data_IF_348241136733
#
_entry.id   IF_348241136733
#
_cell.length_a   1.000
_cell.length_b   1.000
_cell.length_c   1.000
_cell.angle_alpha   90.00
_cell.angle_beta   90.00
_cell.angle_gamma   90.00
#
_symmetry.space_group_name_H-M   'P 1'
#
loop_
_entity.id
_entity.type
_entity.pdbx_description
1 polymer ?
#
# COMPACT_ATOMS: atom_id res chain seq x y z
N UNK A 1 33.05 -21.62 -22.04
CA UNK A 1 32.26 -22.91 -21.02
C UNK A 1 30.80 -22.57 -21.56
N UNK A 2 29.85 -23.56 -21.44
CA UNK A 2 28.83 -23.48 -22.03
C UNK A 2 28.06 -23.11 -20.47
N UNK A 3 26.75 -22.37 -21.03
CA UNK A 3 26.10 -21.44 -20.35
C UNK A 3 24.67 -22.06 -20.32
N UNK A 4 23.78 -22.26 -19.21
CA UNK A 4 21.93 -22.03 -20.22
C UNK A 4 21.55 -21.04 -19.52
N UNK A 5 20.82 -20.35 -20.72
CA UNK A 5 19.97 -19.13 -20.57
C UNK A 5 18.35 -19.50 -20.59
N UNK A 6 17.66 -19.25 -19.49
CA UNK A 6 16.39 -19.44 -19.89
C UNK A 6 15.30 -18.69 -19.90
N UNK A 7 14.06 -18.73 -20.11
CA UNK A 7 13.03 -18.11 -19.41
C UNK A 7 11.91 -19.63 -19.30
N UNK A 8 12.16 -20.05 -18.75
CA UNK A 8 10.80 -21.65 -18.61
C UNK A 8 9.07 -21.03 -18.30
N UNK A 9 8.34 -21.57 -18.28
CA UNK A 9 6.81 -21.46 -18.00
C UNK A 9 6.82 -21.66 -17.02
N UNK A 10 6.17 -20.47 -16.53
CA UNK A 10 6.25 -20.15 -14.77
C UNK A 10 5.28 -21.08 -13.94
N UNK A 11 5.60 -21.19 -12.56
CA UNK A 11 4.52 -21.81 -12.16
C UNK A 11 4.13 -23.41 -12.63
N UNK A 12 4.70 -23.89 -13.48
CA UNK A 12 4.10 -25.08 -14.33
C UNK A 12 3.98 -26.40 -13.71
N UNK A 13 2.95 -27.16 -13.22
CA UNK A 13 2.48 -28.18 -12.80
C UNK A 13 3.40 -28.99 -13.45
N UNK A 14 4.15 -30.23 -12.95
CA UNK A 14 5.01 -31.73 -13.69
C UNK A 14 4.46 -32.32 -12.88
N UNK A 15 5.13 -33.60 -13.40
CA UNK A 15 4.93 -35.23 -13.20
C UNK A 15 6.59 -35.28 -12.44
N UNK A 16 6.99 -36.01 -11.36
CA UNK A 16 8.05 -36.75 -10.71
C UNK A 16 8.54 -37.21 -11.70
N UNK A 17 9.60 -37.99 -12.27
CA UNK A 17 10.03 -38.60 -13.25
C UNK A 17 10.28 -39.93 -12.28
N UNK A 18 10.00 -41.13 -12.92
CA UNK A 18 10.51 -42.33 -11.76
C UNK A 18 11.66 -42.45 -11.22
N UNK A 19 12.46 -42.37 -10.01
CA UNK A 19 13.02 -42.28 -8.90
C UNK A 19 13.61 -41.08 -8.87
N UNK A 20 12.85 -39.71 -8.97
CA UNK A 20 12.94 -38.54 -9.06
C UNK A 20 14.88 -38.04 -7.69
N UNK A 21 14.29 -39.17 -6.51
CA UNK A 21 15.01 -38.93 -5.87
C UNK A 21 16.46 -39.15 -5.86
N UNK A 22 16.66 -40.27 -6.87
CA UNK A 22 17.60 -40.81 -7.08
C UNK A 22 18.86 -39.95 -8.53
N UNK A 23 18.18 -39.22 -8.71
CA UNK A 23 18.39 -38.21 -10.19
C UNK A 23 19.55 -37.30 -9.91
N UNK A 24 20.88 -37.72 -10.39
CA UNK A 24 21.82 -36.32 -9.98
C UNK A 24 21.09 -35.04 -10.26
N UNK A 25 20.20 -34.43 -11.11
CA UNK A 25 19.50 -33.66 -11.14
C UNK A 25 19.45 -32.92 -9.74
N UNK A 26 18.53 -33.62 -8.98
CA UNK A 26 17.71 -33.75 -7.62
C UNK A 26 18.19 -34.04 -6.65
N UNK A 27 20.07 -34.05 -6.39
CA UNK A 27 20.62 -34.05 -5.09
C UNK A 27 20.37 -32.54 -4.07
N UNK A 28 20.16 -31.97 -4.79
CA UNK A 28 19.75 -30.77 -3.68
C UNK A 28 18.25 -30.71 -3.74
N UNK A 29 17.68 -31.69 -3.58
CA UNK A 29 16.08 -31.61 -3.51
C UNK A 29 15.36 -32.10 -4.75
N UNK A 30 13.81 -32.52 -4.22
CA UNK A 30 13.14 -32.61 -5.38
C UNK A 30 11.47 -31.66 -5.20
N UNK A 31 11.64 -30.94 -6.37
CA UNK A 31 10.44 -29.39 -5.79
C UNK A 31 9.52 -30.30 -5.70
N UNK A 32 8.19 -29.54 -5.62
CA UNK A 32 7.06 -30.03 -5.32
C UNK A 32 6.43 -29.91 -6.70
N UNK A 33 5.55 -31.13 -6.91
CA UNK A 33 4.82 -31.42 -8.51
C UNK A 33 3.93 -30.10 -8.68
N UNK A 34 3.21 -29.09 -7.90
CA UNK A 34 2.78 -27.87 -8.35
C UNK A 34 3.64 -26.81 -8.84
N UNK A 35 5.01 -27.39 -8.97
CA UNK A 35 6.14 -26.06 -9.39
C UNK A 35 7.20 -26.29 -9.89
N UNK A 36 7.08 -26.45 -11.17
CA UNK A 36 8.89 -26.80 -11.61
C UNK A 36 9.95 -25.74 -11.67
N UNK A 37 9.32 -24.79 -10.71
CA UNK A 37 10.40 -23.74 -11.36
C UNK A 37 11.95 -23.98 -10.64
N UNK A 38 12.12 -24.50 -9.78
CA UNK A 38 13.34 -25.57 -8.93
C UNK A 38 13.77 -26.47 -9.76
N UNK A 39 12.69 -27.15 -10.44
CA UNK A 39 13.20 -28.11 -11.42
C UNK A 39 14.49 -28.15 -13.00
N UNK A 40 14.04 -27.07 -13.01
CA UNK A 40 14.54 -26.18 -14.70
C UNK A 40 15.62 -25.99 -13.79
N UNK A 41 16.16 -24.95 -12.90
CA UNK A 41 17.15 -24.59 -12.06
C UNK A 41 18.13 -26.05 -11.68
N UNK A 42 17.47 -26.72 -10.91
CA UNK A 42 18.63 -27.85 -11.05
C UNK A 42 19.11 -28.82 -12.21
N UNK A 43 18.12 -29.25 -13.50
CA UNK A 43 18.12 -29.79 -14.08
C UNK A 43 19.41 -29.17 -15.30
N UNK A 44 19.38 -27.61 -15.14
CA UNK A 44 20.50 -26.97 -15.85
C UNK A 44 21.98 -27.08 -14.93
N UNK A 45 21.86 -27.03 -13.97
CA UNK A 45 22.89 -26.98 -12.68
C UNK A 45 23.81 -28.84 -13.19
N UNK A 46 22.77 -29.39 -13.18
CA UNK A 46 23.26 -31.22 -13.60
C UNK A 46 23.74 -31.23 -14.84
N UNK A 47 23.66 -30.02 -15.26
CA UNK A 47 24.45 -30.10 -17.14
C UNK A 47 25.89 -28.83 -17.26
N UNK A 48 25.49 -27.98 -16.72
CA UNK A 48 26.48 -26.85 -16.69
C UNK A 48 26.84 -26.21 -15.31
N UNK A 49 27.73 -25.79 -15.74
CA UNK A 49 28.68 -24.95 -14.29
C UNK A 49 27.98 -23.79 -13.83
N UNK A 50 27.48 -23.09 -15.15
CA UNK A 50 26.74 -21.45 -15.22
C UNK A 50 25.16 -21.76 -15.82
N UNK A 51 24.82 -20.92 -15.02
CA UNK A 51 23.00 -21.06 -15.64
C UNK A 51 22.09 -19.37 -15.46
N UNK A 52 21.60 -18.94 -16.47
CA UNK A 52 21.09 -17.88 -15.79
C UNK A 52 19.32 -17.98 -16.32
N UNK A 53 18.11 -17.67 -15.33
CA UNK A 53 16.88 -17.99 -15.54
C UNK A 53 16.03 -16.82 -15.11
N UNK A 54 15.36 -16.53 -15.95
CA UNK A 54 14.50 -15.73 -15.76
C UNK A 54 12.90 -15.90 -14.69
N UNK A 55 12.87 -15.75 -13.90
CA UNK A 55 11.94 -16.48 -13.30
C UNK A 55 11.02 -15.66 -12.04
N UNK A 56 9.12 -15.96 -12.11
CA UNK A 56 8.80 -14.91 -11.18
C UNK A 56 9.24 -14.50 -9.69
N UNK A 57 9.51 -13.32 -9.44
CA UNK A 57 9.80 -13.24 -7.72
C UNK A 57 9.69 -14.21 -6.76
N UNK A 58 8.22 -15.02 -6.83
CA UNK A 58 7.83 -15.91 -5.74
C UNK A 58 9.04 -16.91 -5.87
N UNK A 59 9.71 -17.27 -6.27
CA UNK A 59 11.01 -17.33 -5.96
C UNK A 59 12.11 -17.32 -5.30
N UNK A 60 12.01 -16.14 -5.27
CA UNK A 60 13.19 -15.24 -3.86
C UNK A 60 12.18 -15.64 -2.54
N UNK A 61 11.16 -16.02 -2.46
CA UNK A 61 10.41 -15.66 -1.14
C UNK A 61 9.14 -17.09 -1.31
N UNK A 62 9.91 -18.02 -1.51
CA UNK A 62 8.72 -19.58 -1.55
C UNK A 62 8.16 -19.68 0.02
N UNK A 63 6.82 -20.37 0.30
CA UNK A 63 6.76 -20.57 1.52
C UNK A 63 6.75 -21.93 1.56
N UNK A 64 7.04 -22.90 0.42
CA UNK A 64 6.86 -24.25 0.00
C UNK A 64 8.03 -24.68 0.78
N UNK A 65 7.86 -25.75 1.62
CA UNK A 65 9.13 -26.61 2.22
C UNK A 65 10.06 -26.95 1.48
N UNK A 66 9.84 -27.76 0.41
CA UNK A 66 10.91 -28.73 -0.81
C UNK A 66 11.57 -27.30 -0.94
N UNK A 67 10.78 -26.23 -1.76
CA UNK A 67 11.64 -25.30 -2.34
C UNK A 67 12.51 -24.40 -1.62
N UNK A 68 11.85 -24.08 -0.76
CA UNK A 68 12.87 -23.17 0.67
C UNK A 68 14.43 -24.30 1.08
N UNK A 69 13.60 -25.59 0.98
CA UNK A 69 14.71 -26.46 1.31
C UNK A 69 16.18 -26.66 -0.02
N UNK A 70 15.67 -26.78 -1.44
CA UNK A 70 16.56 -26.15 -2.72
C UNK A 70 17.46 -24.93 -2.27
N UNK A 71 16.49 -24.07 -2.24
CA UNK A 71 16.94 -22.48 -2.16
C UNK A 71 17.82 -22.51 -1.07
N UNK A 72 17.82 -22.87 0.10
CA UNK A 72 19.12 -22.90 1.49
C UNK A 72 20.36 -23.80 0.80
N UNK A 73 19.61 -25.20 0.17
CA UNK A 73 20.88 -25.91 -0.49
C UNK A 73 21.96 -25.00 -1.73
N UNK A 74 21.42 -24.68 -2.84
CA UNK A 74 22.16 -23.25 -3.51
C UNK A 74 22.46 -22.77 -3.00
N UNK A 75 22.12 -21.82 -2.00
CA UNK A 75 23.07 -20.85 -1.65
C UNK A 75 24.37 -21.59 -0.73
N UNK A 76 23.94 -22.37 0.04
CA UNK A 76 24.87 -23.15 1.40
C UNK A 76 25.88 -23.97 0.38
N UNK A 77 25.68 -24.08 -1.11
CA UNK A 77 26.78 -24.73 -1.62
C UNK A 77 27.54 -23.48 -2.76
N UNK A 78 27.27 -22.44 -2.39
CA UNK A 78 28.03 -21.34 -3.13
C UNK A 78 27.41 -20.72 -4.85
N UNK A 79 26.47 -21.64 -4.81
CA UNK A 79 26.06 -21.62 -6.74
C UNK A 79 25.48 -20.61 -7.20
N UNK A 80 24.95 -19.79 -6.24
CA UNK A 80 23.74 -18.19 -6.73
C UNK A 80 25.03 -17.16 -6.70
N UNK A 81 25.15 -16.48 -7.70
CA UNK A 81 25.92 -15.65 -8.21
C UNK A 81 25.73 -14.26 -7.79
N UNK A 82 24.25 -14.20 -8.26
CA UNK A 82 23.66 -12.74 -8.60
C UNK A 82 22.33 -13.05 -8.62
N UNK A 83 21.46 -12.12 -7.85
CA UNK A 83 20.11 -11.99 -8.09
C UNK A 83 19.71 -10.45 -8.90
N UNK A 84 18.86 -10.09 -9.53
CA UNK A 84 18.44 -9.28 -10.34
C UNK A 84 17.02 -8.89 -10.50
N UNK A 85 16.70 -8.30 -9.31
CA UNK A 85 14.91 -7.89 -9.60
C UNK A 85 15.05 -6.80 -10.50
N UNK A 86 13.66 -7.33 -11.62
CA UNK A 86 13.62 -6.98 -13.20
C UNK A 86 12.64 -6.08 -12.91
N UNK A 87 12.32 -5.05 -13.25
CA UNK A 87 10.89 -3.99 -13.22
C UNK A 87 9.59 -4.60 -13.50
N UNK A 88 8.73 -3.96 -13.00
CA UNK A 88 7.13 -5.18 -13.08
C UNK A 88 6.93 -4.68 -14.64
N UNK A 89 6.10 -5.11 -15.21
CA UNK A 89 5.05 -4.56 -16.46
C UNK A 89 6.07 -4.85 -17.54
N UNK A 90 7.51 -5.81 -17.20
CA UNK A 90 8.19 -5.89 -18.65
C UNK A 90 7.78 -6.45 -19.98
N UNK A 91 6.54 -7.49 -19.48
CA UNK A 91 5.66 -8.30 -20.35
C UNK A 91 5.18 -7.82 -20.91
N UNK A 92 4.87 -8.13 -22.21
CA UNK A 92 2.88 -7.66 -23.02
C UNK A 92 2.04 -8.33 -22.22
N UNK A 93 2.34 -9.87 -21.79
CA UNK A 93 1.33 -10.83 -21.78
C UNK A 93 0.63 -10.99 -19.94
N UNK A 94 1.88 -9.91 -19.02
CA UNK A 94 1.81 -10.42 -17.70
C UNK A 94 2.52 -8.93 -17.19
N UNK A 95 1.82 -8.64 -15.77
CA UNK A 95 2.47 -7.41 -15.20
C UNK A 95 3.83 -8.07 -14.23
N UNK A 96 3.00 -9.51 -13.94
CA UNK A 96 4.14 -10.09 -12.55
C UNK A 96 5.59 -9.63 -13.08
N UNK A 97 5.93 -9.11 -11.67
CA UNK A 97 7.58 -9.14 -11.28
C UNK A 97 8.40 -10.24 -11.40
N UNK A 98 9.36 -10.20 -12.11
CA UNK A 98 10.58 -11.26 -12.54
C UNK A 98 11.89 -10.82 -12.11
N UNK A 99 12.83 -11.92 -12.30
CA UNK A 99 14.58 -11.44 -11.47
C UNK A 99 14.91 -12.53 -12.29
N UNK A 100 16.04 -12.37 -12.96
CA UNK A 100 17.17 -13.35 -13.15
C UNK A 100 18.20 -13.87 -12.18
N UNK A 101 18.19 -15.21 -11.90
CA UNK A 101 19.11 -15.76 -11.10
C UNK A 101 20.18 -16.03 -11.90
N UNK A 102 21.41 -15.53 -11.46
CA UNK A 102 23.00 -16.38 -12.29
C UNK A 102 23.20 -17.28 -11.10
N UNK A 103 23.63 -18.18 -11.71
CA UNK A 103 23.96 -19.22 -10.70
C UNK A 103 25.72 -19.61 -11.39
N UNK A 104 26.17 -19.51 -10.67
CA UNK A 104 27.26 -20.47 -11.32
C UNK A 104 28.60 -21.10 -10.11
N UNK A 105 28.64 -22.73 -10.15
CA UNK A 105 29.45 -23.47 -10.04
C UNK A 105 30.44 -22.97 -9.53
N UNK A 106 31.17 -22.30 -10.00
CA UNK A 106 33.20 -22.06 -10.46
C UNK A 106 33.07 -20.31 -9.71
N UNK A 107 32.15 -19.77 -9.01
CA UNK A 107 32.34 -18.48 -8.66
C UNK A 107 33.28 -18.77 -6.84
N UNK A 108 33.87 -17.64 -6.89
CA UNK A 108 35.16 -17.84 -5.94
C UNK A 108 34.87 -17.37 -5.02
N UNK A 109 33.90 -16.24 -4.73
CA UNK A 109 33.38 -15.61 -3.63
C UNK A 109 32.04 -15.89 -2.79
N UNK A 110 32.50 -15.96 -1.31
CA UNK A 110 30.87 -16.39 -0.72
C UNK A 110 29.69 -15.42 -0.67
N UNK A 111 30.38 -14.29 -1.66
CA UNK A 111 28.78 -13.30 -1.62
C UNK A 111 27.61 -13.05 -2.38
N UNK A 112 26.95 -12.85 -2.72
CA UNK A 112 26.08 -12.93 -3.63
C UNK A 112 25.27 -11.34 -3.98
N UNK A 113 25.48 -11.04 -5.43
CA UNK A 113 25.59 -9.76 -5.91
C UNK A 113 23.65 -9.64 -5.95
N UNK A 114 23.17 -8.83 -5.12
CA UNK A 114 22.23 -8.41 -5.48
C UNK A 114 21.69 -6.53 -6.44
N UNK A 115 21.30 -6.79 -7.11
CA UNK A 115 20.96 -5.80 -8.04
C UNK A 115 19.04 -5.46 -7.77
N UNK A 116 18.69 -4.40 -7.93
CA UNK A 116 17.54 -3.60 -7.91
C UNK A 116 17.40 -2.85 -9.47
N UNK A 117 17.00 -3.07 -10.37
CA UNK A 117 16.77 -2.66 -11.68
C UNK A 117 15.23 -1.72 -11.83
N UNK A 118 14.50 -1.79 -11.12
CA UNK A 118 13.01 -1.12 -10.84
C UNK A 118 13.89 0.45 -11.20
N UNK A 119 14.81 1.14 -10.27
CA UNK A 119 15.26 2.25 -10.20
C UNK A 119 15.92 2.70 -11.57
N UNK A 120 16.38 1.81 -12.25
CA UNK A 120 16.80 2.13 -13.77
C UNK A 120 15.57 1.59 -14.71
N UNK A 121 14.61 1.46 -14.64
CA UNK A 121 13.52 1.18 -15.82
C UNK A 121 13.01 2.56 -16.42
N UNK A 122 12.62 2.52 -17.40
CA UNK A 122 11.45 3.76 -17.95
C UNK A 122 10.23 3.36 -18.68
N UNK A 123 9.43 4.17 -18.37
CA UNK A 123 7.97 3.78 -18.75
C UNK A 123 8.20 4.04 -19.67
N UNK A 124 7.28 2.95 -20.91
CA UNK A 124 6.88 3.31 -22.50
C UNK A 124 5.55 2.86 -22.64
N UNK A 125 4.94 3.65 -23.91
CA UNK A 125 3.39 2.79 -23.96
C UNK A 125 3.47 2.67 -25.23
N UNK A 126 3.45 1.38 -25.26
CA UNK A 126 3.23 0.46 -26.39
C UNK A 126 1.64 0.19 -26.78
N UNK A 127 2.00 0.40 -28.51
CA UNK A 127 0.05 -0.58 -28.62
C UNK A 127 0.21 -1.58 -29.54
N UNK A 128 -0.23 -2.57 -28.61
CA UNK A 128 -0.98 -4.47 -28.82
C UNK A 128 -2.38 -4.49 -29.30
N UNK A 129 -2.21 -5.04 -30.23
CA UNK A 129 -3.68 -5.83 -30.65
C UNK A 129 -4.10 -6.94 -30.15
N UNK A 130 -4.90 -7.43 -29.81
CA UNK A 130 -5.73 -8.86 -29.19
C UNK A 130 -5.29 -9.24 -29.96
N UNK A 131 -4.89 -10.60 -29.97
CA UNK A 131 -3.97 -11.76 -30.52
C UNK A 131 -5.12 -13.16 -30.58
N UNK A 132 -5.92 -13.17 -29.67
CA UNK A 132 -7.03 -14.04 -29.91
C UNK A 132 -8.31 -13.83 -29.23
N UNK A 133 -9.42 -14.13 -29.84
CA UNK A 133 -11.24 -13.96 -29.04
C UNK A 133 -11.56 -13.49 -30.36
N UNK A 134 -13.30 -12.63 -30.17
CA UNK A 134 -14.12 -12.74 -31.23
C UNK A 134 -13.05 -11.17 -32.17
N UNK A 135 -13.84 -10.96 -33.51
CA UNK A 135 -12.99 -10.03 -34.16
C UNK A 135 -13.32 -8.88 -33.59
N UNK A 136 -14.27 -8.45 -32.28
CA UNK A 136 -13.96 -7.36 -31.91
C UNK A 136 -12.97 -7.27 -30.56
N UNK A 137 -12.21 -8.12 -30.72
CA UNK A 137 -10.73 -8.58 -29.49
C UNK A 137 -9.95 -8.29 -30.01
N UNK A 138 -10.04 -9.04 -31.94
CA UNK A 138 -8.50 -8.65 -32.38
C UNK A 138 -8.27 -7.23 -33.23
N UNK A 139 -9.54 -7.06 -33.61
CA UNK A 139 -9.46 -5.10 -34.35
C UNK A 139 -8.91 -3.87 -33.04
N UNK A 140 -9.11 -4.51 -32.11
CA UNK A 140 -9.33 -3.43 -31.08
C UNK A 140 -7.52 -3.12 -30.72
N UNK A 141 -6.66 -2.12 -30.73
CA UNK A 141 -5.55 -1.29 -30.08
C UNK A 141 -5.76 -1.00 -28.87
N UNK A 142 -4.56 -1.70 -27.89
CA UNK A 142 -5.06 -1.38 -26.47
C UNK A 142 -3.55 -0.56 -26.01
N UNK A 143 -3.48 0.58 -25.90
CA UNK A 143 -2.06 1.46 -25.34
C UNK A 143 -2.06 0.67 -23.91
N UNK A 144 -0.83 0.08 -23.73
CA UNK A 144 -0.22 -0.36 -22.54
C UNK A 144 1.30 0.17 -22.00
N UNK A 145 1.35 0.35 -20.97
CA UNK A 145 2.79 0.77 -20.05
C UNK A 145 2.92 -0.63 -19.48
N UNK A 146 4.27 -0.51 -20.79
CA UNK A 146 5.39 -1.11 -20.00
C UNK A 146 6.78 -0.67 -19.41
N UNK A 147 7.32 -1.22 -18.59
CA UNK A 147 8.52 -0.88 -18.32
C UNK A 147 9.36 -1.75 -18.91
N UNK A 148 11.03 -0.52 -19.60
CA UNK A 148 11.93 -1.02 -20.06
C UNK A 148 13.17 -0.48 -19.50
N UNK A 149 13.84 -1.37 -20.06
CA UNK A 149 15.24 -1.13 -19.42
C UNK A 149 16.52 -0.80 -20.53
N UNK A 150 16.56 0.62 -20.55
CA UNK A 150 17.01 1.29 -21.64
C UNK A 150 18.90 0.83 -21.86
N UNK A 151 19.22 1.03 -23.18
CA UNK A 151 20.85 0.31 -23.03
C UNK A 151 21.93 0.55 -21.60
N UNK A 152 21.28 2.15 -21.70
CA UNK A 152 22.12 2.32 -20.27
C UNK A 152 22.00 2.10 -18.47
N UNK A 153 20.97 1.43 -18.49
CA UNK A 153 20.37 0.81 -17.83
C UNK A 153 20.95 -0.41 -17.76
N UNK A 154 21.08 -1.35 -19.05
CA UNK A 154 21.64 -2.21 -19.36
C UNK A 154 23.17 -2.80 -18.83
N UNK A 155 23.64 -1.51 -20.10
CA UNK A 155 25.17 -1.37 -19.61
C UNK A 155 25.80 -1.58 -17.82
N UNK A 156 24.88 -0.52 -17.24
CA UNK A 156 25.09 -0.40 -16.15
C UNK A 156 25.40 -1.75 -15.14
N UNK A 157 23.60 -2.42 -15.48
CA UNK A 157 23.82 -3.53 -14.47
C UNK A 157 25.22 -4.75 -15.63
N UNK A 158 25.63 -4.69 -16.73
CA UNK A 158 26.72 -5.47 -16.83
C UNK A 158 27.75 -5.40 -16.44
N UNK A 159 28.42 -3.68 -15.82
CA UNK A 159 29.18 -3.76 -14.89
C UNK A 159 28.92 -3.81 -13.76
N UNK A 160 28.13 -4.33 -12.99
CA UNK A 160 28.02 -4.57 -11.62
C UNK A 160 28.42 -6.30 -11.90
N UNK A 161 27.63 -6.72 -12.67
CA UNK A 161 28.00 -7.92 -12.99
C UNK A 161 29.45 -8.57 -13.24
N UNK A 162 30.42 -7.79 -14.29
CA UNK A 162 32.07 -7.39 -14.22
C UNK A 162 32.80 -7.30 -13.03
N UNK A 163 32.21 -6.27 -12.30
CA UNK A 163 33.16 -6.06 -10.90
C UNK A 163 31.73 -5.66 -10.06
N UNK A 164 31.52 -6.18 -8.96
CA UNK A 164 30.55 -6.21 -8.07
C UNK A 164 30.57 -5.23 -6.95
N UNK A 165 29.90 -4.33 -6.76
CA UNK A 165 29.94 -3.44 -6.10
C UNK A 165 28.95 -2.99 -5.55
N UNK A 166 28.91 -1.46 -4.21
CA UNK A 166 27.56 -1.40 -3.49
C UNK A 166 27.74 -0.28 -4.32
N UNK A 167 25.99 0.22 -4.84
CA UNK A 167 25.31 1.72 -5.07
C UNK A 167 24.17 1.89 -4.40
N UNK A 168 23.68 2.97 -3.76
CA UNK A 168 22.60 3.00 -2.99
C UNK A 168 21.31 2.76 -3.78
N UNK A 169 20.05 2.69 -3.87
CA UNK A 169 18.89 2.28 -4.39
C UNK A 169 19.28 1.16 -5.66
N UNK A 170 20.29 0.65 -6.31
CA UNK A 170 20.83 -0.40 -7.35
C UNK A 170 21.58 -1.14 -6.97
N UNK A 171 22.42 -1.34 -6.17
CA UNK A 171 23.32 -2.73 -6.22
C UNK A 171 23.90 -2.90 -4.42
N UNK A 172 23.93 -4.17 -4.35
CA UNK A 172 24.36 -4.39 -2.63
C UNK A 172 25.39 -5.97 -2.96
N UNK A 173 26.20 -5.73 -2.30
CA UNK A 173 27.39 -7.14 -2.66
C UNK A 173 27.23 -7.76 -1.22
N UNK A 174 26.37 -9.10 -0.97
CA UNK A 174 25.65 -9.71 0.14
C UNK A 174 26.49 -10.97 0.40
N UNK A 175 27.52 -10.70 1.79
CA UNK A 175 27.82 -12.11 2.21
C UNK A 175 26.14 -13.31 2.10
N UNK A 176 26.53 -14.57 1.93
CA UNK A 176 26.34 -15.71 2.69
C UNK A 176 25.13 -15.36 3.14
N UNK A 177 26.33 -15.43 5.01
CA UNK A 177 25.86 -15.71 6.25
C UNK A 177 24.88 -14.44 6.58
N UNK A 178 24.78 -13.02 5.87
CA UNK A 178 23.68 -12.20 6.30
C UNK A 178 22.73 -12.91 5.61
N UNK A 179 22.79 -13.49 4.25
CA UNK A 179 21.42 -14.20 3.73
C UNK A 179 21.03 -14.94 5.16
N UNK A 180 21.50 -15.94 5.38
CA UNK A 180 21.10 -16.85 6.25
C UNK A 180 20.43 -16.29 7.57
N UNK A 181 21.36 -15.08 8.15
CA UNK A 181 20.57 -14.60 9.43
C UNK A 181 19.02 -13.61 8.70
N UNK A 182 19.04 -13.61 7.62
CA UNK A 182 17.67 -13.21 6.87
C UNK A 182 16.40 -14.03 6.48
N UNK A 183 16.63 -15.25 6.99
CA UNK A 183 15.85 -16.48 6.80
C UNK A 183 16.10 -16.85 5.20
N UNK A 184 17.49 -16.74 4.40
CA UNK A 184 17.44 -17.16 2.97
C UNK A 184 16.31 -16.46 2.09
N UNK A 185 15.83 -15.19 1.96
CA UNK A 185 15.04 -14.03 1.17
C UNK A 185 15.83 -13.85 0.63
N UNK A 186 15.71 -13.82 -0.84
CA UNK A 186 16.73 -12.80 -1.93
C UNK A 186 16.31 -11.58 -2.35
N UNK A 187 15.13 -11.17 -1.62
CA UNK A 187 14.48 -9.56 -2.30
C UNK A 187 15.97 -9.05 -2.48
N UNK A 188 15.84 -8.46 -3.54
CA UNK A 188 17.10 -7.07 -3.46
C UNK A 188 16.94 -6.19 -2.36
N UNK A 189 15.78 -5.58 -2.51
CA UNK A 189 14.77 -4.41 -1.64
C UNK A 189 15.54 -4.78 -0.38
N UNK A 190 15.12 -5.59 0.56
CA UNK A 190 15.96 -6.28 2.08
C UNK A 190 17.64 -5.79 2.40
N UNK A 191 18.06 -5.44 1.38
CA UNK A 191 19.63 -5.39 1.15
C UNK A 191 20.38 -4.24 0.75
N UNK A 192 19.35 -3.73 -0.33
CA UNK A 192 19.64 -2.46 -1.09
C UNK A 192 18.89 -1.20 -0.26
N UNK A 193 20.03 -0.31 0.28
CA UNK A 193 19.24 0.82 0.94
C UNK A 193 18.23 2.23 -0.24
N UNK A 194 16.90 1.56 -0.17
CA UNK A 194 16.73 3.00 -1.08
C UNK A 194 17.21 4.53 -0.78
N UNK A 195 17.33 5.32 -1.48
CA UNK A 195 17.48 6.40 -1.29
C UNK A 195 15.90 7.43 -0.90
N UNK A 196 15.65 7.72 0.36
CA UNK A 196 14.42 7.95 0.24
C UNK A 196 14.31 9.92 0.07
N UNK A 197 13.82 9.81 -0.80
CA UNK A 197 13.60 11.05 -1.46
C UNK A 197 13.25 11.79 -0.03
N UNK A 198 13.62 13.22 -0.02
CA UNK A 198 13.83 14.12 0.73
C UNK A 198 12.13 14.51 0.73
N UNK A 199 11.16 13.94 1.53
CA UNK A 199 9.98 14.90 1.35
C UNK A 199 9.62 16.09 1.58
N UNK A 200 9.62 16.84 0.66
CA UNK A 200 9.80 18.61 1.14
C UNK A 200 8.54 18.49 1.83
N UNK A 201 8.68 18.63 3.53
CA UNK A 201 7.63 18.83 4.53
C UNK A 201 7.34 20.63 3.92
N UNK A 202 6.56 21.15 4.21
CA UNK A 202 6.01 22.74 4.30
C UNK A 202 6.73 22.89 5.77
N UNK A 203 7.37 24.25 5.53
CA UNK A 203 7.58 24.90 7.19
C UNK A 203 6.36 24.44 8.19
N UNK A 204 6.99 24.25 9.21
CA UNK A 204 6.41 23.86 10.83
C UNK A 204 5.25 25.46 11.24
N UNK A 205 5.89 26.30 10.78
CA UNK A 205 5.12 27.75 11.03
C UNK A 205 3.76 27.52 10.13
N UNK A 206 3.94 26.89 8.73
CA UNK A 206 2.67 26.84 7.76
C UNK A 206 1.34 26.17 8.18
N UNK A 207 2.39 24.80 8.52
CA UNK A 207 1.62 23.63 9.09
C UNK A 207 0.47 23.85 10.77
N UNK A 208 1.36 24.45 11.47
CA UNK A 208 0.86 24.95 12.56
C UNK A 208 0.16 25.49 11.99
N UNK A 209 -0.24 26.69 11.16
CA UNK A 209 -1.09 27.92 11.15
C UNK A 209 -2.55 27.21 10.67
N UNK A 210 -1.94 26.89 9.32
CA UNK A 210 -3.19 25.81 8.87
C UNK A 210 -4.17 24.88 9.44
N UNK A 211 -3.63 24.36 10.39
CA UNK A 211 -3.74 23.19 11.28
C UNK A 211 -4.86 24.13 12.63
N UNK A 212 -4.16 25.38 12.93
CA UNK A 212 -5.50 26.08 13.69
C UNK A 212 -6.04 26.87 12.85
N UNK A 213 -6.10 26.97 11.72
CA UNK A 213 -7.48 27.40 10.79
C UNK A 213 -8.29 26.33 11.04
N UNK A 214 -8.06 25.04 10.69
CA UNK A 214 -8.72 24.34 10.65
C UNK A 214 -9.51 24.27 11.97
N UNK A 215 -9.02 23.80 12.74
CA UNK A 215 -9.77 23.53 14.68
C UNK A 215 -10.48 25.27 15.00
N UNK A 216 -10.12 26.26 14.10
CA UNK A 216 -11.17 27.52 14.40
C UNK A 216 -12.51 27.02 13.81
N UNK A 217 -12.06 26.77 12.93
CA UNK A 217 -13.57 26.61 11.94
C UNK A 217 -14.56 25.22 12.54
N UNK A 218 -14.21 24.38 13.21
CA UNK A 218 -14.36 23.66 13.70
C UNK A 218 -15.11 23.95 15.19
N UNK A 219 -13.95 24.51 16.06
CA UNK A 219 -14.59 24.99 17.03
C UNK A 219 -15.23 26.11 16.83
N UNK A 220 -16.00 27.24 15.85
CA UNK A 220 -16.78 27.89 16.22
C UNK A 220 -18.70 27.53 16.50
N UNK A 221 -19.26 26.02 16.69
CA UNK A 221 -19.91 25.45 17.51
C UNK A 221 -19.16 24.78 18.60
N UNK A 222 -19.92 24.56 19.52
CA UNK A 222 -19.71 23.54 20.56
C UNK A 222 -20.77 22.62 20.85
N UNK A 223 -20.83 21.61 20.81
CA UNK A 223 -21.83 20.74 20.75
C UNK A 223 -21.46 20.23 22.39
N UNK A 224 -23.04 20.50 23.20
CA UNK A 224 -23.10 19.71 24.26
C UNK A 224 -24.27 18.24 24.52
N UNK A 225 -24.72 17.43 24.46
CA UNK A 225 -24.95 15.73 24.10
C UNK A 225 -25.29 14.94 24.63
N UNK A 226 -26.24 14.85 25.25
CA UNK A 226 -26.72 13.53 26.27
C UNK A 226 -26.09 12.09 25.34
N UNK A 227 -25.67 10.97 26.34
CA UNK A 227 -25.14 9.95 25.86
C UNK A 227 -26.12 9.12 25.06
N UNK A 228 -27.01 8.98 25.60
CA UNK A 228 -28.07 8.16 25.01
C UNK A 228 -28.67 8.71 23.85
N UNK A 229 -28.94 10.09 23.58
CA UNK A 229 -29.52 11.14 22.56
C UNK A 229 -28.24 10.91 21.08
N UNK A 230 -26.70 10.54 21.81
CA UNK A 230 -25.71 10.90 20.52
C UNK A 230 -25.55 9.46 19.85
N UNK A 231 -25.92 8.33 20.61
CA UNK A 231 -26.14 6.81 20.08
C UNK A 231 -27.45 6.75 19.20
N UNK A 232 -28.10 7.04 19.62
CA UNK A 232 -29.63 7.15 19.49
C UNK A 232 -29.39 8.04 17.62
N UNK A 233 -29.12 8.90 17.97
CA UNK A 233 -28.47 9.88 16.59
C UNK A 233 -26.84 9.46 15.66
N UNK A 234 -26.80 8.23 16.16
CA UNK A 234 -25.32 7.50 15.71
C UNK A 234 -23.95 8.61 15.60
N UNK A 235 -24.09 9.49 16.66
CA UNK A 235 -23.16 10.03 16.50
C UNK A 235 -21.76 9.58 17.27
N UNK A 236 -21.76 9.30 17.95
CA UNK A 236 -21.20 8.24 19.05
C UNK A 236 -19.57 8.12 18.60
N UNK A 237 -19.43 7.34 17.38
CA UNK A 237 -17.97 6.87 16.70
C UNK A 237 -17.24 8.38 16.43
N UNK A 238 -18.24 9.61 15.86
CA UNK A 238 -17.64 10.84 15.67
C UNK A 238 -17.36 11.36 16.76
N UNK A 239 -18.10 11.83 17.75
CA UNK A 239 -17.52 12.35 19.21
C UNK A 239 -16.46 11.42 19.38
N UNK A 240 -16.28 10.65 19.74
CA UNK A 240 -14.87 9.85 20.21
C UNK A 240 -13.92 10.16 19.42
N UNK A 241 -13.57 10.44 17.98
CA UNK A 241 -12.69 10.70 17.23
C UNK A 241 -12.50 12.13 17.42
N UNK A 242 -13.17 13.14 17.65
CA UNK A 242 -12.75 14.23 17.96
C UNK A 242 -12.33 14.73 19.45
N UNK A 243 -12.62 13.50 20.17
CA UNK A 243 -12.15 13.94 21.54
C UNK A 243 -10.84 13.06 21.15
N UNK A 244 -10.78 12.29 20.66
CA UNK A 244 -9.36 11.17 20.48
C UNK A 244 -8.28 12.89 19.62
N UNK A 245 -9.14 13.03 18.34
CA UNK A 245 -7.88 14.83 18.15
C UNK A 245 -7.67 15.45 19.00
N UNK A 246 -8.48 15.91 19.96
CA UNK A 246 -8.20 16.90 20.96
C UNK A 246 -7.23 16.50 22.08
N UNK A 247 -6.90 15.16 22.07
CA UNK A 247 -6.27 14.68 23.21
C UNK A 247 -4.74 14.30 22.27
N UNK A 248 -4.62 13.77 21.02
CA UNK A 248 -3.43 13.81 20.36
C UNK A 248 -2.90 15.15 19.73
N UNK A 249 -3.89 16.35 19.56
CA UNK A 249 -3.21 17.98 19.66
C UNK A 249 -3.08 18.21 20.77
N UNK A 250 -3.42 17.82 22.10
CA UNK A 250 -2.36 17.96 23.13
C UNK A 250 -0.49 17.68 23.33
N UNK A 251 -0.76 15.98 23.53
CA UNK A 251 0.46 15.58 23.08
C UNK A 251 1.04 16.11 22.17
N UNK A 252 0.79 16.46 20.98
CA UNK A 252 1.59 17.33 20.19
C UNK A 252 2.37 18.39 20.47
N UNK A 253 1.37 19.10 21.20
CA UNK A 253 1.50 20.62 21.72
C UNK A 253 2.64 20.54 23.10
N UNK A 254 2.77 19.11 23.86
CA UNK A 254 3.68 18.66 25.02
C UNK A 254 4.89 18.43 24.24
N UNK A 255 4.91 17.90 23.19
CA UNK A 255 6.02 16.75 22.14
C UNK A 255 6.74 17.92 21.67
N UNK A 256 6.25 19.16 20.66
CA UNK A 256 6.94 20.00 19.99
C UNK A 256 7.03 21.51 20.68
N UNK A 257 6.88 21.71 22.34
CA UNK A 257 6.73 22.77 22.90
C UNK A 257 7.86 23.70 22.52
N UNK A 258 8.84 23.09 22.62
CA UNK A 258 10.23 23.84 22.29
C UNK A 258 10.55 24.27 20.28
N UNK A 259 9.83 23.73 19.67
CA UNK A 259 9.74 23.70 18.30
C UNK A 259 8.94 25.07 17.60
N UNK A 260 8.32 26.00 18.45
CA UNK A 260 7.29 27.17 18.34
C UNK A 260 5.73 26.35 17.86
N UNK A 261 5.61 25.17 17.80
CA UNK A 261 4.09 24.42 17.33
C UNK A 261 3.01 24.49 18.49
N UNK A 262 2.53 25.48 18.47
CA UNK A 262 0.65 25.62 19.39
C UNK A 262 -0.37 25.56 18.64
N UNK A 263 -0.85 24.60 18.86
CA UNK A 263 -2.24 23.92 18.32
C UNK A 263 -3.13 24.12 19.49
N UNK A 264 -4.84 24.31 18.85
CA UNK A 264 -5.97 24.24 19.48
C UNK A 264 -6.05 23.18 20.25
N UNK A 265 -6.53 23.47 21.39
CA UNK A 265 -6.91 22.08 21.97
C UNK A 265 -8.36 22.21 22.74
N UNK A 266 -8.80 23.37 22.69
CA UNK A 266 -10.47 23.24 22.56
C UNK A 266 -11.11 22.31 22.55
N UNK A 267 -12.10 21.34 23.53
CA UNK A 267 -13.28 21.04 23.31
C UNK A 267 -14.35 21.44 22.66
N UNK A 268 -14.25 20.80 21.44
CA UNK A 268 -15.86 21.21 20.28
C UNK A 268 -16.76 20.17 20.70
N UNK A 269 -16.92 19.31 21.89
CA UNK A 269 -17.85 18.84 22.12
C UNK A 269 -18.00 18.37 23.18
N UNK A 270 -19.16 18.18 24.19
CA UNK A 270 -18.45 17.42 25.43
C UNK A 270 -20.15 16.26 25.24
N UNK A 271 -20.12 15.05 26.15
CA UNK A 271 -20.97 13.84 26.10
C UNK A 271 -21.40 14.04 27.84
N UNK A 272 -22.19 14.13 27.91
CA UNK A 272 -23.21 14.30 29.51
C UNK A 272 -24.56 13.14 29.17
N UNK A 273 -24.76 12.75 31.16
CA UNK A 273 -25.63 12.24 31.26
C UNK A 273 -26.61 12.50 31.21
N UNK A 274 -26.90 14.20 31.74
CA UNK A 274 -28.09 14.69 31.67
C UNK A 274 -28.91 14.94 30.57
N UNK A 275 -30.20 15.18 30.44
CA UNK A 275 -31.40 15.80 29.53
C UNK A 275 -30.65 16.75 28.94
N UNK A 276 -29.46 16.52 28.37
CA UNK A 276 -29.08 18.05 27.88
C UNK A 276 -28.91 17.92 26.21
N UNK A 277 -29.34 19.19 25.24
CA UNK A 277 -29.03 18.94 23.90
C UNK A 277 -28.67 20.73 23.68
N UNK A 278 -27.56 21.22 23.37
CA UNK A 278 -26.82 22.44 23.28
C UNK A 278 -26.21 22.48 22.65
N UNK A 279 -26.22 23.38 22.08
CA UNK A 279 -25.37 24.30 20.66
C UNK A 279 -25.26 25.57 21.13
N UNK A 280 -23.06 25.70 21.55
CA UNK A 280 -23.00 26.66 21.63
C UNK A 280 -22.39 27.50 20.77
N UNK A 281 -22.88 28.76 19.70
CA UNK A 281 -22.19 29.21 19.26
C UNK A 281 -20.93 30.26 19.64
N UNK A 282 -19.45 30.17 19.49
CA UNK A 282 -18.64 30.60 20.17
C UNK A 282 -17.85 31.88 19.72
N UNK A 283 -18.33 32.29 18.24
CA UNK A 283 -17.96 33.36 17.34
C UNK A 283 -19.18 33.91 16.69
N UNK A 284 -19.29 35.20 17.73
CA UNK A 284 -20.93 35.32 16.70
C UNK A 284 -21.04 36.41 15.62
N UNK A 285 -19.57 37.03 15.38
CA UNK A 285 -18.97 37.50 14.64
C UNK A 285 -18.80 37.59 12.80
N UNK A 286 -19.33 35.75 12.85
CA UNK A 286 -19.39 35.14 11.80
C UNK A 286 -19.96 33.97 12.46
N UNK A 287 -21.45 33.70 11.79
CA UNK A 287 -22.46 32.96 12.25
C UNK A 287 -22.40 31.66 11.24
N UNK A 288 -22.09 30.58 12.26
CA UNK A 288 -21.76 29.63 11.45
C UNK A 288 -22.88 29.00 10.45
N UNK A 289 -22.25 28.66 8.83
CA UNK A 289 -23.61 28.14 8.04
C UNK A 289 -24.42 26.63 9.05
N UNK A 290 -23.91 26.02 9.79
CA UNK A 290 -24.77 24.99 10.31
C UNK A 290 -26.02 25.83 10.90
N UNK A 291 -25.74 27.12 11.95
CA UNK A 291 -26.46 28.10 12.30
C UNK A 291 -27.80 28.39 11.85
N UNK A 292 -26.97 29.27 10.38
CA UNK A 292 -28.02 29.40 9.13
C UNK A 292 -29.18 28.32 9.68
N UNK A 293 -28.43 27.04 8.91
CA UNK A 293 -29.32 26.25 8.29
C UNK A 293 -30.79 25.82 8.53
N UNK A 294 -29.75 25.49 10.64
CA UNK A 294 -31.08 24.97 12.02
C UNK A 294 -31.77 25.85 11.67
N UNK A 295 -31.68 27.38 11.92
CA UNK A 295 -32.53 28.64 12.30
C UNK A 295 -33.83 28.69 11.12
N UNK A 296 -33.57 28.12 10.19
CA UNK A 296 -34.29 28.02 8.79
C UNK A 296 -35.13 27.15 8.73
N UNK A 297 -35.23 26.02 9.28
CA UNK A 297 -35.63 24.64 9.36
C UNK A 297 -36.13 24.40 10.78
N UNK A 298 -35.98 24.91 11.65
CA UNK A 298 -36.61 25.47 12.65
C UNK A 298 -37.59 26.29 12.65
N UNK A 299 -37.70 27.50 12.05
CA UNK A 299 -38.45 28.32 11.47
C UNK A 299 -39.54 28.08 10.96
N UNK A 300 -39.61 27.17 10.05
CA UNK A 300 -40.33 26.40 8.90
C UNK A 300 -41.25 25.43 9.56
N UNK A 301 -40.45 24.78 10.42
CA UNK A 301 -41.43 24.00 11.46
C UNK A 301 -42.41 24.73 12.52
N UNK A 302 -41.99 26.03 13.02
CA UNK A 302 -42.77 26.29 13.50
C UNK A 302 -44.06 27.15 13.55
N UNK A 303 -43.92 27.87 11.96
CA UNK A 303 -44.60 28.37 11.19
C UNK A 303 -45.77 27.34 10.63
N UNK A 304 -45.52 25.91 10.70
CA UNK A 304 -46.24 24.77 10.11
C UNK A 304 -47.23 24.94 11.60
N UNK A 305 -46.50 24.64 12.27
CA UNK A 305 -47.56 24.38 13.82
C UNK A 305 -48.43 25.50 13.91
N UNK A 306 -48.06 26.81 14.03
CA UNK A 306 -49.20 27.93 14.59
C UNK A 306 -50.01 28.04 13.45
N UNK A 307 -49.46 27.61 12.37
CA UNK A 307 -50.69 27.44 11.28
C UNK A 307 -51.56 26.62 11.61
N UNK A 308 -51.54 25.04 12.21
CA UNK A 308 -52.27 24.00 12.87
C UNK A 308 -53.04 24.24 13.87
N UNK A 309 -52.20 24.71 14.65
CA UNK A 309 -53.02 25.76 16.13
C UNK A 309 -53.83 26.79 15.92
N UNK A 310 -53.55 27.44 14.87
CA UNK A 310 -54.46 28.68 14.32
C UNK A 310 -55.76 28.29 13.73
N UNK A 311 -55.59 27.19 13.17
CA UNK A 311 -56.90 26.34 12.58
C UNK A 311 -57.84 25.44 13.27
N UNK A 312 -57.20 24.88 14.80
CA UNK A 312 -57.75 24.22 15.97
C UNK A 312 -58.44 25.21 16.66
N UNK A 313 -57.70 26.42 16.65
CA UNK A 313 -58.39 27.72 17.82
C UNK A 313 -59.76 28.20 16.91
N UNK A 314 -59.48 28.17 15.72
CA UNK A 314 -61.08 28.47 14.82
C UNK A 314 -61.63 27.87 15.13
N UNK A 315 -61.60 26.79 15.05
CA UNK A 315 -62.70 25.60 15.07
C UNK A 315 -62.96 25.29 16.10
N UNK A 316 -62.56 25.43 17.50
CA UNK A 316 -62.87 25.74 18.70
C UNK A 316 -63.62 26.94 19.25
N UNK A 317 -63.66 28.35 18.48
CA UNK A 317 -64.24 29.52 18.72
C UNK A 317 -65.44 29.17 17.90
N UNK A 318 -65.45 28.29 16.80
CA UNK A 318 -67.05 28.02 16.22
C UNK A 318 -67.88 27.41 17.02
N UNK A 319 -67.31 26.02 17.45
CA UNK A 319 -67.95 25.41 18.45
C UNK A 319 -68.51 26.38 19.70
N UNK A 320 -67.25 26.93 20.34
CA UNK A 320 -68.08 27.85 21.38
C UNK A 320 -69.13 29.17 21.20
N UNK A 321 -69.30 29.56 20.07
CA UNK A 321 -70.10 30.71 19.98
C UNK A 321 -71.00 30.07 19.83
N UNK A 322 -71.41 28.86 18.76
CA UNK A 322 -72.42 28.17 19.14
C UNK A 322 -73.43 27.45 20.60
N UNK A 323 -72.50 27.47 21.23
CA UNK A 323 -72.90 26.69 22.40
C UNK A 323 -73.41 28.31 23.70
N UNK A 324 -72.76 29.50 23.02
CA UNK A 324 -73.04 30.77 23.93
C UNK A 324 -74.43 31.77 22.91
N UNK A 325 -75.05 30.94 21.95
CA UNK A 325 -76.15 31.35 21.15
C UNK A 325 -77.12 30.95 21.19
N UNK A 326 -77.54 29.92 21.79
CA UNK A 326 -78.36 28.73 21.87
C UNK A 326 -78.79 28.98 23.67
#
# INVERSE_FOLDING_TARGET
MATTISNPPYNMKWQHPFFAQSQERFMLGVPPQSNANYAFILTALSKQDKAVFLLPNGVLTTNNKEEQAIKKSLIEKNYLEAVIALPERMFESTSIPTSLLIFNKKKQTSNILMINADSLAKEEVREQRGQVGSKSHTNRVYKKRINVLPNEAIKKIESFLDKPGDEQGVSKVVPIETIKEQDYVLTPNRYIEMKQEAIQHSSLEKLSKELNRVSAEKGAVKLTINRKMANDLGLLPLIKLLQESTETSKELNDAFKDEGVSLNTDSIVTLTNSKTFKIEVKKWDKLPDLIVMFAQMWKQVMVHYNNEENRYLMELKDIMLERLFK
#
